data_IF_130033893067
#
_entry.id   IF_130033893067
#
_cell.length_a   1.000
_cell.length_b   1.000
_cell.length_c   1.000
_cell.angle_alpha   90.00
_cell.angle_beta   90.00
_cell.angle_gamma   90.00
#
_symmetry.space_group_name_H-M   'P 1'
#
loop_
_entity.id
_entity.type
_entity.pdbx_description
1 polymer ?
#
# COMPACT_ATOMS: atom_id res chain seq x y z
N UNK A 1 -20.74 16.95 -32.51
CA UNK A 1 -22.06 17.10 -33.81
C UNK A 1 -21.35 16.30 -34.55
N UNK A 2 -22.60 15.40 -35.07
CA UNK A 2 -22.22 14.83 -36.49
C UNK A 2 -22.86 15.14 -37.65
N UNK A 3 -22.12 15.65 -38.56
CA UNK A 3 -22.50 16.18 -39.90
C UNK A 3 -22.41 15.58 -41.22
N UNK A 4 -23.56 14.80 -41.49
CA UNK A 4 -23.03 13.54 -42.94
C UNK A 4 -23.80 14.67 -44.09
N UNK A 5 -22.67 14.91 -44.69
CA UNK A 5 -23.11 15.21 -45.81
C UNK A 5 -23.63 14.64 -47.13
N UNK A 6 -24.69 15.50 -48.02
CA UNK A 6 -24.66 14.82 -48.81
C UNK A 6 -24.52 15.62 -50.37
N UNK A 7 -23.26 14.29 -50.93
CA UNK A 7 -22.56 14.21 -51.81
C UNK A 7 -23.43 14.70 -53.22
N UNK A 8 -24.69 14.33 -53.45
CA UNK A 8 -25.39 14.59 -54.40
C UNK A 8 -25.87 15.95 -54.93
N UNK A 9 -25.95 16.81 -53.40
CA UNK A 9 -26.61 18.04 -53.33
C UNK A 9 -25.72 18.88 -53.46
N UNK A 10 -24.46 18.27 -52.47
CA UNK A 10 -23.14 19.44 -53.06
C UNK A 10 -22.58 19.81 -53.93
N UNK A 11 -22.72 18.64 -55.18
CA UNK A 11 -22.43 18.63 -55.99
C UNK A 11 -23.29 19.58 -57.03
N UNK A 12 -24.77 19.91 -57.03
CA UNK A 12 -25.65 20.91 -57.66
C UNK A 12 -24.83 21.96 -56.91
N UNK A 13 -24.37 22.59 -56.08
CA UNK A 13 -24.11 23.82 -55.62
C UNK A 13 -22.40 24.12 -56.04
N UNK A 14 -21.73 22.99 -56.30
CA UNK A 14 -20.60 23.01 -56.70
C UNK A 14 -19.54 23.13 -55.34
N UNK A 15 -19.88 22.57 -54.14
CA UNK A 15 -19.58 22.83 -53.10
C UNK A 15 -18.50 21.10 -52.70
N UNK A 16 -17.45 21.48 -52.43
CA UNK A 16 -16.57 20.20 -51.46
C UNK A 16 -16.34 20.14 -50.62
N UNK A 17 -15.99 19.17 -49.33
CA UNK A 17 -15.97 19.00 -48.30
C UNK A 17 -15.54 20.18 -47.08
N UNK A 18 -14.46 20.20 -47.73
CA UNK A 18 -13.49 21.21 -47.35
C UNK A 18 -13.93 23.18 -47.18
N UNK A 19 -14.76 23.30 -47.99
CA UNK A 19 -15.50 24.64 -48.08
C UNK A 19 -16.51 24.79 -47.05
N UNK A 20 -17.06 23.68 -46.71
CA UNK A 20 -18.39 23.38 -45.39
C UNK A 20 -17.26 23.29 -43.88
N UNK A 21 -16.38 22.24 -43.75
CA UNK A 21 -15.31 22.40 -42.79
C UNK A 21 -14.86 24.03 -42.55
N UNK A 22 -14.29 24.92 -43.49
CA UNK A 22 -13.73 25.93 -43.67
C UNK A 22 -14.74 27.20 -42.89
N UNK A 23 -16.29 26.78 -42.93
CA UNK A 23 -17.27 27.75 -42.82
C UNK A 23 -17.69 27.52 -41.29
N UNK A 24 -17.43 26.17 -40.94
CA UNK A 24 -17.79 25.66 -39.75
C UNK A 24 -16.91 25.95 -38.72
N UNK A 25 -15.35 26.27 -38.93
CA UNK A 25 -14.31 26.68 -38.39
C UNK A 25 -14.44 28.17 -38.30
N UNK A 26 -14.96 28.66 -39.05
CA UNK A 26 -15.46 30.23 -38.80
C UNK A 26 -16.50 30.56 -37.90
N UNK A 27 -17.42 29.77 -38.01
CA UNK A 27 -18.77 30.06 -37.38
C UNK A 27 -19.12 29.39 -36.10
N UNK A 28 -18.35 28.53 -35.84
CA UNK A 28 -18.44 27.64 -34.39
C UNK A 28 -17.36 27.90 -33.61
N UNK A 29 -16.35 28.91 -33.33
CA UNK A 29 -15.54 29.83 -32.89
C UNK A 29 -15.14 30.58 -31.23
N UNK A 30 -15.25 29.90 -30.11
CA UNK A 30 -14.75 30.41 -29.40
C UNK A 30 -14.18 31.45 -29.00
N UNK A 31 -14.22 33.03 -29.08
CA UNK A 31 -13.10 33.91 -28.94
C UNK A 31 -13.68 34.77 -27.84
N UNK A 32 -12.76 35.65 -27.06
CA UNK A 32 -12.79 36.67 -26.43
C UNK A 32 -12.93 38.01 -27.10
N UNK A 33 -14.32 38.69 -27.22
CA UNK A 33 -15.05 39.40 -28.30
C UNK A 33 -13.94 40.96 -27.45
N UNK A 34 -13.88 40.98 -26.44
CA UNK A 34 -13.11 42.51 -25.48
C UNK A 34 -14.28 42.97 -25.15
N UNK A 35 -13.86 44.11 -24.87
CA UNK A 35 -14.90 45.51 -24.46
C UNK A 35 -14.79 46.68 -25.25
N UNK A 36 -16.03 47.33 -25.85
CA UNK A 36 -16.54 48.61 -25.79
C UNK A 36 -16.36 49.71 -25.10
N UNK A 37 -14.99 50.97 -25.38
CA UNK A 37 -15.07 51.76 -24.43
C UNK A 37 -13.88 51.60 -23.35
N UNK A 38 -13.27 50.65 -23.61
CA UNK A 38 -11.79 50.29 -23.01
C UNK A 38 -10.50 50.72 -23.81
N UNK A 39 -9.86 52.13 -23.18
CA UNK A 39 -9.13 53.22 -23.13
C UNK A 39 -9.98 54.03 -24.05
N UNK A 40 -10.95 54.68 -24.18
CA UNK A 40 -11.76 55.96 -24.65
C UNK A 40 -11.73 57.07 -22.97
N UNK A 41 -12.14 58.01 -23.30
CA UNK A 41 -12.33 59.12 -22.50
C UNK A 41 -13.95 58.59 -21.91
N UNK A 42 -14.77 57.97 -22.31
CA UNK A 42 -15.80 57.59 -22.14
C UNK A 42 -16.26 57.32 -20.73
N UNK A 43 -17.42 57.46 -19.74
CA UNK A 43 -18.00 56.90 -18.60
C UNK A 43 -18.18 55.99 -18.60
N UNK A 44 -18.27 55.07 -19.33
CA UNK A 44 -19.11 53.59 -19.18
C UNK A 44 -18.11 52.62 -20.49
N UNK A 45 -18.34 50.97 -19.83
CA UNK A 45 -17.70 50.09 -20.84
C UNK A 45 -18.80 49.51 -21.05
N UNK A 46 -18.86 48.67 -22.22
CA UNK A 46 -19.75 47.77 -22.58
C UNK A 46 -18.61 46.26 -22.70
N UNK A 47 -18.80 45.26 -22.18
CA UNK A 47 -18.51 43.92 -22.36
C UNK A 47 -19.36 43.11 -23.45
N UNK A 48 -18.72 43.24 -24.79
CA UNK A 48 -19.53 42.51 -25.63
C UNK A 48 -19.71 40.84 -25.48
N UNK A 49 -20.49 40.39 -25.61
CA UNK A 49 -21.01 38.60 -25.26
C UNK A 49 -21.65 38.22 -26.46
N UNK A 50 -21.07 37.19 -27.30
CA UNK A 50 -21.55 36.52 -28.16
C UNK A 50 -22.11 34.85 -27.64
N UNK A 51 -22.48 34.44 -28.95
CA UNK A 51 -23.58 33.10 -27.96
C UNK A 51 -22.36 31.54 -27.97
N UNK A 52 -21.12 32.01 -28.45
CA UNK A 52 -20.20 30.63 -27.79
C UNK A 52 -20.14 30.04 -29.28
N UNK A 53 -20.12 28.72 -28.82
CA UNK A 53 -19.92 27.42 -29.61
C UNK A 53 -21.58 27.32 -29.69
N UNK A 54 -21.68 26.57 -30.47
CA UNK A 54 -23.01 26.25 -30.91
C UNK A 54 -23.07 24.89 -30.46
N UNK A 55 -24.80 24.68 -29.88
CA UNK A 55 -24.63 23.32 -28.95
C UNK A 55 -25.69 22.31 -29.46
N UNK A 56 -27.14 22.74 -29.83
CA UNK A 56 -27.57 22.03 -30.86
C UNK A 56 -27.68 21.59 -32.05
N UNK A 57 -28.29 20.65 -32.67
CA UNK A 57 -28.31 19.95 -34.47
C UNK A 57 -29.29 21.76 -35.35
N UNK A 58 -30.31 22.16 -34.77
CA UNK A 58 -30.82 22.82 -35.54
C UNK A 58 -30.20 24.46 -35.34
N UNK A 59 -29.37 24.79 -34.79
CA UNK A 59 -28.01 25.82 -34.20
C UNK A 59 -26.94 25.69 -36.08
N UNK A 60 -26.38 24.36 -35.48
CA UNK A 60 -25.21 23.91 -36.65
C UNK A 60 -26.39 24.17 -37.90
N UNK A 61 -27.54 23.48 -38.32
CA UNK A 61 -28.39 23.42 -39.19
C UNK A 61 -28.78 25.14 -39.50
N UNK A 62 -28.56 25.88 -39.22
CA UNK A 62 -29.00 27.57 -39.30
C UNK A 62 -27.59 28.12 -39.99
N UNK A 63 -26.48 27.33 -40.12
CA UNK A 63 -25.10 27.61 -40.40
C UNK A 63 -25.23 28.45 -41.45
N UNK A 64 -24.64 29.05 -42.27
CA UNK A 64 -24.85 30.01 -43.50
C UNK A 64 -23.84 29.13 -44.17
N UNK A 65 -23.75 28.35 -45.61
CA UNK A 65 -22.63 28.18 -45.86
C UNK A 65 -22.13 29.14 -47.41
N UNK A 66 -22.90 29.54 -47.62
CA UNK A 66 -23.14 30.55 -48.87
C UNK A 66 -24.13 31.48 -49.16
N UNK A 67 -24.04 32.32 -49.75
CA UNK A 67 -24.99 33.55 -49.87
C UNK A 67 -24.82 34.16 -51.42
N UNK A 68 -25.81 34.03 -51.84
CA UNK A 68 -25.55 34.89 -53.39
C UNK A 68 -25.80 36.41 -53.63
N UNK A 69 -25.63 36.85 -54.62
CA UNK A 69 -26.00 38.27 -54.90
C UNK A 69 -27.25 38.93 -54.63
N UNK A 70 -28.06 37.73 -54.73
CA UNK A 70 -29.72 37.78 -55.59
C UNK A 70 -30.25 37.66 -53.89
N UNK A 71 -29.40 37.10 -52.71
CA UNK A 71 -30.00 37.57 -51.26
C UNK A 71 -30.33 35.92 -51.26
N UNK A 72 -30.39 35.04 -51.75
CA UNK A 72 -30.30 33.26 -51.42
C UNK A 72 -29.42 32.87 -50.79
N UNK A 73 -29.44 32.37 -49.26
CA UNK A 73 -29.15 32.05 -48.77
C UNK A 73 -28.96 30.62 -48.37
N UNK A 74 -27.65 29.75 -48.65
CA UNK A 74 -27.87 27.78 -48.60
C UNK A 74 -27.36 28.19 -47.00
N UNK A 75 -28.08 27.15 -46.27
CA UNK A 75 -27.85 26.84 -45.01
C UNK A 75 -26.87 25.44 -44.77
N UNK A 76 -26.37 24.63 -44.05
CA UNK A 76 -26.03 23.57 -44.06
C UNK A 76 -27.05 22.24 -43.58
N UNK A 77 -27.97 23.13 -43.04
CA UNK A 77 -29.38 21.81 -43.09
C UNK A 77 -29.77 21.17 -44.58
N UNK A 78 -29.34 22.14 -45.52
CA UNK A 78 -29.49 21.86 -46.97
C UNK A 78 -28.82 20.82 -47.47
N UNK A 79 -27.70 20.51 -47.21
CA UNK A 79 -26.59 19.89 -47.82
C UNK A 79 -26.10 19.16 -46.70
N UNK A 80 -26.43 18.88 -45.65
CA UNK A 80 -26.00 18.03 -44.68
C UNK A 80 -27.57 17.08 -43.55
N UNK A 81 -27.40 16.21 -43.30
CA UNK A 81 -28.21 15.70 -41.72
C UNK A 81 -27.51 15.93 -40.55
N UNK A 82 -27.62 16.90 -39.76
CA UNK A 82 -26.96 17.01 -38.44
C UNK A 82 -28.02 16.06 -37.24
N UNK A 83 -26.78 15.22 -36.54
CA UNK A 83 -27.37 14.79 -35.53
C UNK A 83 -26.63 15.13 -34.14
N UNK A 84 -26.95 15.10 -33.11
CA UNK A 84 -25.80 14.81 -31.83
C UNK A 84 -25.44 13.43 -32.13
N UNK A 85 -24.69 13.04 -32.50
CA UNK A 85 -24.23 11.26 -32.21
C UNK A 85 -22.72 11.18 -31.64
N UNK A 86 -21.82 10.16 -31.38
CA UNK A 86 -20.93 10.09 -31.00
C UNK A 86 -19.39 10.65 -31.39
N UNK A 87 -18.99 10.49 -30.71
CA UNK A 87 -17.77 10.89 -31.23
C UNK A 87 -16.73 10.08 -31.68
N UNK A 88 -16.85 8.48 -31.71
CA UNK A 88 -16.33 7.69 -32.55
C UNK A 88 -17.24 6.45 -33.32
N UNK A 89 -17.60 6.22 -33.86
CA UNK A 89 -18.00 4.72 -34.10
C UNK A 89 -17.66 3.74 -34.03
N UNK A 90 -15.51 3.58 -33.66
CA UNK A 90 -14.66 2.99 -33.98
C UNK A 90 -15.12 1.40 -32.88
N UNK A 91 -15.81 2.45 -32.03
CA UNK A 91 -15.41 1.50 -30.62
C UNK A 91 -17.03 0.74 -30.28
N UNK A 92 -17.34 -0.12 -30.03
CA UNK A 92 -19.06 -0.43 -29.45
C UNK A 92 -18.44 -0.94 -27.60
N UNK A 93 -19.44 -0.43 -26.81
CA UNK A 93 -19.13 -0.67 -24.94
C UNK A 93 -20.26 -1.37 -25.28
N UNK A 94 -20.01 -2.33 -24.28
CA UNK A 94 -21.00 -2.92 -23.97
C UNK A 94 -20.48 -3.77 -22.50
N UNK A 95 -21.51 -3.79 -20.89
CA UNK A 95 -21.49 -3.98 -20.05
C UNK A 95 -22.22 -5.01 -20.05
N UNK A 96 -21.87 -6.76 -19.30
CA UNK A 96 -22.90 -7.40 -19.47
C UNK A 96 -24.16 -8.08 -20.70
N UNK A 97 -23.18 -7.89 -21.83
CA UNK A 97 -24.02 -7.90 -22.97
C UNK A 97 -25.22 -6.57 -23.38
N UNK A 98 -25.30 -5.74 -22.45
CA UNK A 98 -25.85 -4.24 -22.54
C UNK A 98 -25.10 -3.41 -23.46
N UNK A 99 -25.41 -2.23 -24.17
CA UNK A 99 -24.89 -1.40 -24.27
C UNK A 99 -24.44 -0.58 -23.27
N UNK A 100 -23.00 0.23 -23.01
CA UNK A 100 -22.79 0.92 -22.24
C UNK A 100 -21.54 1.54 -22.48
N UNK A 101 -21.28 2.70 -21.93
CA UNK A 101 -20.33 3.82 -21.95
C UNK A 101 -19.03 3.68 -20.71
N UNK A 102 -18.20 3.48 -21.31
CA UNK A 102 -17.20 3.27 -20.41
C UNK A 102 -16.19 4.50 -19.58
N UNK A 103 -16.38 4.74 -18.44
CA UNK A 103 -15.81 6.24 -18.13
C UNK A 103 -14.83 5.41 -16.65
N UNK A 104 -13.30 6.15 -17.41
CA UNK A 104 -12.12 5.89 -16.72
C UNK A 104 -12.12 7.42 -15.44
N UNK A 105 -11.44 6.69 -14.41
CA UNK A 105 -11.48 8.20 -13.84
C UNK A 105 -9.75 8.25 -13.05
N UNK A 106 -9.13 9.19 -13.59
CA UNK A 106 -7.64 9.36 -13.26
C UNK A 106 -7.47 10.13 -11.97
N UNK A 107 -6.67 9.32 -11.17
CA UNK A 107 -6.34 10.29 -10.48
C UNK A 107 -5.30 11.05 -10.27
N UNK A 108 -4.52 12.19 -9.99
CA UNK A 108 -3.74 13.13 -9.45
C UNK A 108 -2.63 12.82 -8.66
N UNK A 109 -1.25 13.07 -9.42
CA UNK A 109 -0.06 12.52 -8.22
C UNK A 109 -0.18 13.32 -7.39
N UNK A 110 0.20 12.10 -6.19
CA UNK A 110 0.09 12.70 -4.72
C UNK A 110 -1.29 12.76 -4.02
N UNK A 111 -2.25 12.67 -4.89
CA UNK A 111 -3.58 12.22 -4.37
C UNK A 111 -3.62 11.18 -3.62
N UNK A 112 -4.41 11.14 -2.34
CA UNK A 112 -4.92 9.94 -2.08
C UNK A 112 -6.11 8.89 -2.35
N UNK A 113 -5.78 7.76 -3.19
CA UNK A 113 -7.03 6.63 -4.04
C UNK A 113 -7.93 6.56 -3.69
N UNK A 114 -7.73 5.82 -1.81
CA UNK A 114 -9.22 5.95 -1.26
C UNK A 114 -10.12 6.81 -1.18
N UNK A 115 -9.59 7.90 -0.78
CA UNK A 115 -10.21 9.29 -0.83
C UNK A 115 -11.09 9.97 -1.95
N UNK A 116 -10.50 9.84 -2.82
CA UNK A 116 -10.66 10.14 -4.29
C UNK A 116 -11.24 9.05 -4.68
N UNK A 117 -11.76 7.99 -4.61
CA UNK A 117 -12.51 6.95 -5.08
C UNK A 117 -13.99 6.86 -4.06
N UNK A 118 -13.78 7.22 -2.79
CA UNK A 118 -14.77 7.38 -2.08
C UNK A 118 -15.91 8.82 -2.50
N UNK A 119 -15.22 9.85 -2.50
CA UNK A 119 -15.93 10.99 -3.35
C UNK A 119 -16.62 10.58 -4.72
N UNK A 120 -16.13 9.73 -5.44
CA UNK A 120 -16.89 9.61 -6.51
C UNK A 120 -17.69 8.34 -6.32
N UNK A 121 -17.58 7.61 -5.49
CA UNK A 121 -18.55 7.08 -5.26
C UNK A 121 -19.89 8.02 -4.34
N UNK A 122 -19.56 8.60 -3.59
CA UNK A 122 -20.61 9.29 -3.10
C UNK A 122 -21.60 10.45 -4.42
N UNK A 123 -20.70 11.12 -5.32
CA UNK A 123 -21.27 11.79 -5.96
C UNK A 123 -21.80 10.93 -7.05
N UNK A 124 -21.66 9.62 -7.50
CA UNK A 124 -22.56 8.66 -8.49
C UNK A 124 -23.06 8.16 -7.82
N UNK A 125 -23.46 8.09 -6.29
CA UNK A 125 -24.59 7.73 -5.81
C UNK A 125 -26.08 9.24 -5.72
N UNK A 126 -25.49 10.29 -5.52
CA UNK A 126 -26.15 11.36 -6.00
C UNK A 126 -26.74 11.93 -7.29
N UNK A 127 -25.42 11.47 -8.23
CA UNK A 127 -26.18 11.79 -9.91
C UNK A 127 -26.80 10.56 -10.20
N UNK A 128 -27.01 9.73 -10.02
CA UNK A 128 -27.53 8.34 -10.19
C UNK A 128 -29.44 8.83 -9.96
N UNK A 129 -29.55 9.46 -8.89
CA UNK A 129 -30.85 10.41 -8.71
C UNK A 129 -31.47 10.60 -9.75
N UNK A 130 -30.62 11.38 -10.88
CA UNK A 130 -31.14 12.46 -11.62
C UNK A 130 -30.83 11.52 -12.80
N UNK A 131 -30.84 10.42 -13.52
CA UNK A 131 -30.25 9.71 -14.35
C UNK A 131 -31.81 9.38 -15.02
N UNK A 132 -31.62 9.49 -16.33
CA UNK A 132 -33.10 8.89 -17.16
C UNK A 132 -32.85 7.51 -17.16
N UNK A 133 -34.49 6.87 -16.70
CA UNK A 133 -35.11 6.05 -16.79
C UNK A 133 -34.71 4.80 -17.81
N UNK A 134 -33.51 3.54 -16.91
CA UNK A 134 -33.26 2.62 -17.82
C UNK A 134 -31.54 2.83 -17.95
N UNK A 135 -30.56 3.83 -17.11
CA UNK A 135 -29.64 3.90 -17.24
C UNK A 135 -28.93 3.87 -15.43
N UNK A 136 -28.18 2.63 -15.43
CA UNK A 136 -27.72 2.04 -14.47
C UNK A 136 -26.32 1.82 -14.23
N UNK A 137 -25.70 2.41 -13.12
CA UNK A 137 -24.29 2.78 -13.24
C UNK A 137 -23.03 1.52 -12.30
N UNK A 138 -22.65 0.85 -13.12
CA UNK A 138 -21.80 -0.33 -13.17
C UNK A 138 -20.66 -0.18 -12.62
N UNK A 139 -20.24 -0.40 -11.49
CA UNK A 139 -18.67 -0.74 -10.94
C UNK A 139 -17.86 -1.82 -12.05
N UNK A 140 -16.96 -1.62 -12.69
CA UNK A 140 -16.50 -2.70 -13.61
C UNK A 140 -15.15 -2.76 -12.42
N UNK A 141 -14.59 -1.48 -12.02
CA UNK A 141 -13.05 -2.17 -11.46
C UNK A 141 -13.28 -0.68 -10.32
N UNK A 142 -12.79 -0.89 -9.26
CA UNK A 142 -12.54 -0.32 -7.95
C UNK A 142 -11.16 -0.70 -7.46
N UNK A 143 -10.18 0.63 -7.26
CA UNK A 143 -8.94 0.19 -6.30
C UNK A 143 -8.90 0.30 -5.26
N UNK A 144 -9.82 0.89 -4.95
CA UNK A 144 -10.64 0.15 -3.28
C UNK A 144 -11.20 -0.69 -2.91
N UNK A 145 -11.34 -1.57 -3.50
CA UNK A 145 -12.17 -2.98 -3.31
C UNK A 145 -11.09 -3.94 -3.00
N UNK A 146 -9.76 -3.84 -4.35
CA UNK A 146 -8.80 -4.46 -4.09
C UNK A 146 -7.80 -4.00 -3.17
N UNK A 147 -7.66 -2.90 -2.46
CA UNK A 147 -7.62 -2.18 -1.07
C UNK A 147 -7.41 -2.64 -0.14
N UNK A 148 -9.36 -2.55 0.11
CA UNK A 148 -9.53 -2.99 1.27
C UNK A 148 -9.42 -4.39 1.39
N UNK A 149 -9.61 -5.26 0.63
CA UNK A 149 -9.81 -7.04 0.84
C UNK A 149 -8.11 -7.15 0.94
N UNK A 150 -6.46 -6.05 0.48
CA UNK A 150 -5.61 -6.87 0.51
C UNK A 150 -4.98 -6.09 2.11
N UNK A 151 -5.49 -4.48 2.52
CA UNK A 151 -5.61 -4.35 3.94
C UNK A 151 -6.34 -5.80 5.40
N UNK A 152 -7.45 -6.02 4.58
CA UNK A 152 -7.87 -6.70 5.89
C UNK A 152 -7.54 -8.03 5.89
N UNK A 153 -6.51 -8.94 4.02
CA UNK A 153 -5.70 -10.07 4.61
C UNK A 153 -4.63 -9.82 5.47
N UNK A 154 -4.02 -8.83 5.42
CA UNK A 154 -2.84 -7.98 5.98
C UNK A 154 -3.02 -7.93 7.84
N UNK A 155 -4.22 -6.97 8.00
CA UNK A 155 -4.43 -7.29 9.15
C UNK A 155 -4.77 -8.60 9.87
N UNK A 156 -5.61 -9.42 9.25
CA UNK A 156 -5.71 -10.76 9.60
C UNK A 156 -4.60 -11.55 9.62
N UNK A 157 -3.39 -11.53 8.52
CA UNK A 157 -2.21 -12.38 8.67
C UNK A 157 -1.07 -11.23 10.05
N UNK A 158 -1.51 -10.27 10.49
CA UNK A 158 -0.63 -9.35 11.37
C UNK A 158 -1.09 -9.99 12.97
N UNK A 159 -2.73 -10.57 12.88
CA UNK A 159 -3.47 -10.88 14.44
C UNK A 159 -3.02 -12.54 14.34
N UNK A 160 -2.79 -13.01 12.91
CA UNK A 160 -2.48 -14.71 12.98
C UNK A 160 -0.97 -14.60 13.22
N UNK A 161 -0.04 -13.89 13.22
CA UNK A 161 1.70 -13.59 13.45
C UNK A 161 1.52 -13.58 15.33
N UNK A 162 0.86 -12.47 15.35
CA UNK A 162 1.18 -12.23 16.86
C UNK A 162 0.33 -13.58 17.62
N UNK A 163 -0.97 -14.17 17.15
CA UNK A 163 -1.19 -15.80 18.15
C UNK A 163 0.01 -16.72 17.73
N UNK A 164 -0.05 -16.77 16.56
CA UNK A 164 1.36 -17.81 16.49
C UNK A 164 2.85 -17.32 17.44
N UNK A 165 2.89 -16.72 17.48
CA UNK A 165 4.20 -15.49 18.02
C UNK A 165 3.98 -16.06 19.39
N UNK A 166 2.43 -15.37 19.98
CA UNK A 166 2.46 -16.09 21.86
C UNK A 166 2.46 -17.00 21.56
N UNK A 167 1.82 -18.06 20.90
CA UNK A 167 1.98 -19.79 21.40
C UNK A 167 3.20 -20.32 21.53
N UNK A 168 3.99 -20.06 20.30
CA UNK A 168 5.76 -20.42 19.86
C UNK A 168 6.61 -20.13 21.36
N UNK A 169 6.13 -18.60 22.13
CA UNK A 169 7.06 -18.21 23.17
C UNK A 169 6.34 -18.77 24.24
N UNK A 170 4.94 -19.31 24.66
CA UNK A 170 4.31 -20.03 25.61
C UNK A 170 4.74 -21.59 25.73
N UNK A 171 5.27 -22.17 24.67
CA UNK A 171 5.77 -23.76 24.66
C UNK A 171 7.36 -23.74 24.96
N UNK A 172 7.76 -22.32 24.43
CA UNK A 172 9.06 -22.48 25.10
C UNK A 172 9.42 -22.07 26.59
N UNK A 173 8.97 -20.27 26.50
CA UNK A 173 9.21 -20.18 28.39
C UNK A 173 7.98 -20.96 29.24
N UNK A 174 7.19 -21.95 29.17
CA UNK A 174 6.46 -22.48 29.99
C UNK A 174 5.23 -21.79 31.11
N UNK A 175 5.10 -20.72 30.86
CA UNK A 175 5.03 -19.39 31.77
C UNK A 175 4.54 -18.64 31.45
N UNK A 176 3.24 -18.36 31.93
CA UNK A 176 2.52 -17.13 31.27
C UNK A 176 2.54 -15.84 31.36
N UNK A 177 3.37 -15.57 32.79
CA UNK A 177 3.92 -14.27 33.51
C UNK A 177 5.20 -14.30 32.00
N UNK A 178 6.06 -15.00 31.58
CA UNK A 178 7.01 -14.82 31.20
C UNK A 178 6.32 -14.58 29.28
N UNK A 179 5.62 -15.22 29.66
CA UNK A 179 4.77 -14.75 27.63
C UNK A 179 3.81 -13.50 27.26
N UNK A 180 3.69 -13.06 28.80
CA UNK A 180 2.96 -11.44 28.85
C UNK A 180 4.02 -10.62 28.49
N UNK A 181 5.07 -10.78 28.84
CA UNK A 181 6.24 -9.29 28.96
C UNK A 181 6.27 -9.53 27.28
N UNK A 182 6.96 -10.42 26.88
CA UNK A 182 6.87 -10.38 24.70
C UNK A 182 5.78 -9.66 24.51
N UNK A 183 4.47 -9.99 24.77
CA UNK A 183 3.35 -9.28 24.01
C UNK A 183 2.89 -7.66 24.60
N UNK A 184 3.29 -7.40 25.72
CA UNK A 184 2.89 -6.17 26.14
C UNK A 184 4.16 -5.57 25.07
N UNK A 185 4.99 -6.18 24.97
CA UNK A 185 6.39 -5.40 24.48
C UNK A 185 5.93 -5.27 23.01
N UNK A 186 5.46 -5.90 22.17
CA UNK A 186 4.46 -5.79 21.22
C UNK A 186 3.77 -4.85 20.71
N UNK A 187 2.64 -4.89 21.62
CA UNK A 187 1.51 -3.98 21.59
C UNK A 187 2.06 -2.47 21.54
N UNK A 188 3.13 -1.72 22.52
CA UNK A 188 3.82 -0.86 22.90
C UNK A 188 4.45 -0.83 21.74
N UNK A 189 5.22 -1.28 21.31
CA UNK A 189 6.25 -1.31 19.59
C UNK A 189 5.11 -0.96 18.63
N UNK A 190 4.06 -1.43 18.35
CA UNK A 190 3.12 -1.50 17.23
C UNK A 190 2.52 0.12 17.41
N UNK A 191 1.92 0.29 18.66
CA UNK A 191 1.56 1.35 18.70
C UNK A 191 2.76 2.93 18.37
N UNK A 192 3.81 2.21 19.02
CA UNK A 192 4.78 3.51 18.90
C UNK A 192 5.54 3.83 17.63
N UNK A 193 4.94 2.57 16.96
CA UNK A 193 5.48 2.47 14.99
C UNK A 193 3.93 3.21 14.28
N UNK A 194 3.18 3.47 14.55
CA UNK A 194 2.08 4.42 14.23
C UNK A 194 2.23 5.20 14.52
N UNK A 195 2.69 5.82 15.70
CA UNK A 195 2.78 7.09 16.03
C UNK A 195 4.27 7.44 15.53
N UNK A 196 5.35 6.82 15.11
CA UNK A 196 5.85 7.62 14.44
C UNK A 196 5.79 7.68 12.70
N UNK A 197 4.44 6.50 12.07
CA UNK A 197 4.13 6.58 10.85
C UNK A 197 3.27 7.92 10.82
N UNK A 198 2.76 8.20 11.59
CA UNK A 198 1.82 9.64 11.72
C UNK A 198 2.75 11.15 11.68
N UNK A 199 3.66 10.76 12.98
CA UNK A 199 4.78 12.10 12.70
C UNK A 199 5.43 12.27 11.14
N UNK A 200 5.57 11.24 11.08
CA UNK A 200 6.52 11.06 9.40
C UNK A 200 5.30 11.42 8.11
N UNK A 201 4.27 11.72 8.25
CA UNK A 201 2.97 11.37 7.50
C UNK A 201 2.85 10.66 6.07
N UNK A 202 3.35 8.99 7.12
CA UNK A 202 3.42 7.92 6.29
C UNK A 202 2.09 7.83 6.68
N UNK A 203 1.23 7.20 5.26
CA UNK A 203 -0.35 6.04 5.10
C UNK A 203 0.05 5.30 5.51
N UNK A 204 -1.23 4.78 6.37
CA UNK A 204 -1.25 2.90 6.22
C UNK A 204 -1.89 2.59 5.26
N UNK A 205 -0.83 1.83 4.58
CA UNK A 205 -0.99 1.07 3.22
C UNK A 205 0.12 -0.27 3.51
N UNK A 206 -0.30 -1.48 2.09
CA UNK A 206 0.23 -2.89 1.75
C UNK A 206 1.85 -2.71 2.04
N UNK A 207 2.74 -1.47 1.78
CA UNK A 207 3.73 -1.60 2.05
C UNK A 207 4.28 -1.33 3.42
N UNK A 208 3.55 -0.34 4.53
CA UNK A 208 3.99 -0.39 6.18
C UNK A 208 3.63 -1.06 6.86
N UNK A 209 2.47 -1.94 6.41
CA UNK A 209 1.37 -2.88 6.81
C UNK A 209 2.74 -4.44 6.51
N UNK A 210 2.79 -4.69 5.78
CA UNK A 210 3.86 -5.90 5.43
C UNK A 210 5.30 -5.18 6.43
N UNK A 211 5.45 -4.44 6.32
CA UNK A 211 6.63 -3.42 7.30
C UNK A 211 6.56 -4.21 8.87
N UNK A 212 5.42 -3.70 9.00
CA UNK A 212 4.35 -4.06 10.50
C UNK A 212 4.64 -5.74 10.97
N UNK A 213 4.19 -6.54 10.02
CA UNK A 213 4.01 -7.79 10.14
C UNK A 213 5.32 -8.48 10.43
N UNK A 214 6.47 -7.99 9.23
CA UNK A 214 7.94 -8.27 9.67
C UNK A 214 8.34 -7.90 10.90
N UNK A 215 8.35 -6.63 11.00
CA UNK A 215 9.08 -6.36 12.26
C UNK A 215 8.21 -7.11 13.73
N UNK A 216 7.14 -7.39 13.70
CA UNK A 216 6.64 -8.67 14.83
C UNK A 216 7.80 -9.47 15.19
N UNK A 217 8.18 -10.09 14.26
CA UNK A 217 9.24 -11.25 14.87
C UNK A 217 10.46 -10.87 15.36
N UNK A 218 11.22 -10.00 14.83
CA UNK A 218 12.14 -8.66 15.30
C UNK A 218 11.98 -8.14 16.83
N UNK A 219 10.96 -7.37 16.85
CA UNK A 219 10.48 -6.93 17.93
C UNK A 219 10.77 -8.07 19.46
N UNK A 220 9.85 -9.27 18.55
CA UNK A 220 9.50 -10.11 20.17
C UNK A 220 11.08 -10.69 20.28
N UNK A 221 12.03 -11.03 19.55
CA UNK A 221 13.51 -11.81 19.80
C UNK A 221 14.04 -10.80 20.73
N UNK A 222 14.06 -9.19 20.47
CA UNK A 222 14.79 -8.58 22.09
C UNK A 222 13.82 -8.62 23.47
N UNK A 223 12.58 -8.85 23.26
CA UNK A 223 11.69 -9.13 24.74
C UNK A 223 12.12 -10.60 25.00
N UNK A 224 12.32 -11.52 24.11
CA UNK A 224 12.54 -12.71 25.01
C UNK A 224 14.02 -13.46 25.10
N UNK A 225 14.97 -12.26 24.76
CA UNK A 225 15.89 -12.49 25.28
C UNK A 225 16.24 -12.11 26.67
N UNK A 226 15.58 -10.63 26.77
CA UNK A 226 15.88 -10.16 28.23
C UNK A 226 15.18 -11.15 29.19
N UNK A 227 13.68 -12.13 28.65
CA UNK A 227 13.27 -12.72 29.39
C UNK A 227 13.69 -14.04 29.96
N UNK A 228 14.05 -14.30 28.81
CA UNK A 228 15.64 -16.05 29.12
C UNK A 228 16.87 -15.72 29.76
N UNK A 229 17.25 -14.52 29.38
CA UNK A 229 18.52 -14.02 30.42
C UNK A 229 17.80 -13.92 31.89
N UNK A 230 16.64 -13.15 32.51
CA UNK A 230 16.24 -13.12 33.79
C UNK A 230 15.84 -14.10 34.27
N UNK A 231 15.40 -15.17 33.31
CA UNK A 231 15.31 -16.68 33.95
C UNK A 231 16.69 -17.27 34.47
N UNK A 232 17.49 -17.39 33.34
CA UNK A 232 19.10 -17.90 33.64
C UNK A 232 19.60 -17.77 35.36
N UNK A 233 18.83 -16.06 35.59
CA UNK A 233 19.29 -15.71 36.75
C UNK A 233 18.80 -16.60 37.89
N UNK A 234 17.35 -16.83 37.58
CA UNK A 234 16.86 -17.77 38.61
C UNK A 234 17.58 -19.42 38.81
N UNK A 235 17.63 -19.75 37.76
CA UNK A 235 18.49 -20.78 37.68
C UNK A 235 19.94 -21.05 37.87
N UNK A 236 20.91 -20.03 38.19
CA UNK A 236 21.72 -19.91 39.38
C UNK A 236 21.39 -19.04 40.42
N UNK A 237 20.10 -18.77 40.94
CA UNK A 237 19.68 -19.03 42.43
C UNK A 237 19.51 -17.67 42.81
N UNK A 238 19.48 -16.80 42.05
CA UNK A 238 18.67 -15.37 42.44
C UNK A 238 17.31 -15.22 42.89
N UNK A 239 17.07 -15.25 44.05
CA UNK A 239 15.54 -14.66 44.74
C UNK A 239 14.81 -13.73 44.29
N UNK A 240 15.47 -12.73 44.27
CA UNK A 240 14.76 -11.66 43.66
C UNK A 240 14.65 -11.10 42.21
N UNK A 241 13.46 -10.84 41.57
CA UNK A 241 12.99 -10.89 40.53
C UNK A 241 14.07 -9.42 40.21
N UNK A 242 13.93 -8.03 40.80
CA UNK A 242 14.62 -6.91 40.90
C UNK A 242 16.08 -7.55 40.48
N UNK A 243 17.04 -7.66 40.98
CA UNK A 243 18.10 -8.57 41.35
C UNK A 243 18.35 -9.42 40.07
N UNK A 244 17.99 -10.54 39.95
CA UNK A 244 18.35 -10.92 38.51
C UNK A 244 18.07 -10.38 37.37
N UNK A 245 16.95 -9.50 37.33
CA UNK A 245 16.80 -8.36 35.98
C UNK A 245 17.54 -7.20 36.02
N UNK A 246 18.22 -6.31 36.46
CA UNK A 246 19.58 -5.96 37.07
C UNK A 246 21.09 -6.37 36.23
N UNK A 247 21.09 -8.10 36.74
CA UNK A 247 22.35 -8.68 36.49
C UNK A 247 21.87 -8.62 35.32
N UNK A 248 21.52 -9.65 35.15
CA UNK A 248 20.96 -9.92 33.28
C UNK A 248 21.06 -8.60 32.12
N UNK A 249 20.39 -7.93 32.90
CA UNK A 249 21.26 -6.24 31.60
C UNK A 249 22.34 -6.30 31.82
N UNK A 250 23.08 -6.15 32.63
CA UNK A 250 24.30 -5.63 32.13
C UNK A 250 25.39 -6.47 31.22
N UNK A 251 24.98 -7.73 30.93
CA UNK A 251 25.61 -8.57 29.47
C UNK A 251 24.72 -8.16 28.56
N UNK A 252 23.66 -8.01 28.49
CA UNK A 252 22.33 -8.11 27.25
C UNK A 252 22.56 -6.64 26.54
N UNK A 253 23.09 -5.65 27.37
CA UNK A 253 22.84 -4.40 26.94
C UNK A 253 23.36 -3.80 25.41
N UNK A 254 24.94 -4.23 25.52
CA UNK A 254 25.49 -3.75 24.43
C UNK A 254 25.21 -5.01 23.33
N UNK A 255 24.42 -5.63 23.34
CA UNK A 255 23.98 -7.21 22.27
C UNK A 255 22.55 -6.49 21.66
N UNK A 256 22.01 -6.29 22.67
CA UNK A 256 21.05 -5.46 22.21
C UNK A 256 20.78 -4.17 21.20
N UNK A 257 21.68 -3.28 21.94
CA UNK A 257 22.12 -2.12 21.00
C UNK A 257 22.81 -2.50 20.08
N UNK A 258 23.88 -3.19 19.95
CA UNK A 258 23.96 -3.57 18.43
C UNK A 258 24.01 -4.21 17.39
N UNK A 259 22.85 -5.21 17.82
CA UNK A 259 21.92 -5.76 17.15
C UNK A 259 21.10 -4.85 15.90
N UNK A 260 19.76 -3.83 16.94
CA UNK A 260 19.27 -3.06 16.64
C UNK A 260 20.34 -2.02 15.75
N UNK A 261 21.45 -1.56 15.75
CA UNK A 261 22.28 -0.85 15.09
C UNK A 261 22.15 -1.29 13.80
N UNK A 262 22.52 -2.50 13.32
CA UNK A 262 23.00 -3.43 12.58
C UNK A 262 21.47 -3.42 11.53
N UNK A 263 20.64 -3.75 12.26
CA UNK A 263 19.06 -3.58 11.70
C UNK A 263 19.09 -2.39 10.53
N UNK A 264 19.14 -1.03 11.31
CA UNK A 264 18.95 0.06 11.33
C UNK A 264 19.70 0.71 10.10
N UNK A 265 21.12 -0.01 9.98
CA UNK A 265 22.12 0.46 9.26
C UNK A 265 21.98 -0.34 7.86
N UNK A 266 21.01 -1.16 7.85
CA UNK A 266 20.82 -2.03 6.43
C UNK A 266 19.25 -0.88 6.19
N UNK A 267 18.30 -0.64 7.05
CA UNK A 267 17.32 -0.22 6.93
C UNK A 267 17.10 0.80 6.06
N UNK A 268 18.28 1.96 6.84
CA UNK A 268 17.89 3.56 6.66
C UNK A 268 18.78 3.97 5.44
N UNK A 269 19.83 3.12 5.19
CA UNK A 269 20.41 3.55 3.51
C UNK A 269 19.42 2.75 2.31
N UNK A 270 18.91 2.06 2.34
CA UNK A 270 17.22 1.66 1.38
C UNK A 270 16.70 2.50 1.28
N UNK A 271 16.59 3.05 2.44
CA UNK A 271 15.32 4.49 2.55
C UNK A 271 15.70 5.99 1.71
N UNK A 272 16.79 6.27 1.46
CA UNK A 272 17.28 6.52 0.65
C UNK A 272 17.40 6.74 -1.19
N UNK A 273 16.98 5.58 -1.13
CA UNK A 273 16.83 5.29 -2.92
C UNK A 273 16.02 5.94 -3.67
N UNK A 274 16.21 6.45 -5.15
CA UNK A 274 15.53 7.52 -5.98
C UNK A 274 14.98 6.51 -6.59
N UNK A 275 13.61 7.41 -7.73
CA UNK A 275 13.22 6.71 -8.81
C UNK A 275 11.71 5.85 -8.04
N UNK A 276 11.01 5.43 -8.76
CA UNK A 276 9.45 4.40 -8.26
C UNK A 276 9.69 3.43 -7.38
N UNK A 277 11.09 2.90 -7.42
CA UNK A 277 11.12 1.83 -6.33
C UNK A 277 11.35 2.73 -4.69
N UNK A 278 12.21 3.94 -5.32
CA UNK A 278 12.27 4.61 -3.87
C UNK A 278 11.43 4.88 -3.30
N UNK A 279 10.24 5.28 -3.46
CA UNK A 279 8.94 5.41 -2.49
C UNK A 279 8.46 4.77 -1.81
N UNK A 280 8.53 3.54 -2.58
CA UNK A 280 8.37 1.74 -1.70
C UNK A 280 9.15 2.05 -0.54
N UNK A 281 10.56 2.16 -1.02
CA UNK A 281 11.73 1.56 0.51
C UNK A 281 11.88 2.80 1.04
N UNK A 282 11.69 3.89 1.02
CA UNK A 282 11.44 5.05 2.02
C UNK A 282 10.54 4.71 3.15
N UNK A 283 9.15 4.37 2.64
CA UNK A 283 8.33 4.20 3.60
C UNK A 283 8.59 2.53 4.15
N UNK A 284 8.50 1.91 3.70
CA UNK A 284 9.39 0.43 4.12
C UNK A 284 10.33 0.49 4.69
N UNK A 285 11.36 0.80 5.12
CA UNK A 285 12.46 1.02 5.03
C UNK A 285 12.53 2.03 6.50
N UNK A 286 11.99 3.24 6.65
CA UNK A 286 11.60 4.03 7.64
C UNK A 286 10.96 3.36 8.65
N UNK A 287 9.95 2.73 8.35
CA UNK A 287 8.80 1.98 9.41
C UNK A 287 9.61 1.10 10.02
N UNK A 288 10.80 -0.03 9.75
CA UNK A 288 11.33 -0.97 9.84
C UNK A 288 12.28 -0.29 10.67
N UNK A 289 13.17 0.63 10.69
CA UNK A 289 14.29 1.29 11.40
C UNK A 289 13.57 2.26 12.82
N UNK A 290 12.24 2.79 12.42
CA UNK A 290 11.87 3.05 13.78
C UNK A 290 10.97 2.25 14.53
N UNK A 291 10.69 1.25 13.87
CA UNK A 291 9.71 0.22 14.60
C UNK A 291 11.20 -0.74 15.34
N UNK A 292 11.95 -1.00 15.28
CA UNK A 292 13.34 -1.40 15.60
C UNK A 292 13.98 -1.09 16.83
N UNK A 293 13.83 0.45 16.46
CA UNK A 293 14.62 1.53 17.22
C UNK A 293 13.81 1.64 18.52
N UNK A 294 12.34 1.45 18.21
CA UNK A 294 11.24 1.56 19.61
C UNK A 294 11.29 0.34 20.24
N UNK A 295 11.72 -0.56 19.34
CA UNK A 295 11.44 -2.24 20.32
C UNK A 295 13.17 -1.93 20.80
N UNK A 296 13.85 -1.77 20.42
CA UNK A 296 15.14 -1.04 21.35
C UNK A 296 14.97 -1.25 22.42
N UNK A 297 14.22 0.54 22.49
CA UNK A 297 14.17 1.24 23.61
C UNK A 297 13.19 0.57 24.95
N UNK A 298 12.36 -0.26 24.60
CA UNK A 298 11.25 -1.00 25.11
C UNK A 298 11.97 -2.35 25.71
N UNK A 299 13.02 -2.65 24.40
CA UNK A 299 13.96 -4.09 25.45
C UNK A 299 15.09 -4.00 26.53
N UNK A 300 15.31 -2.44 26.57
CA UNK A 300 16.22 -2.01 27.70
C UNK A 300 15.43 -1.33 28.51
N UNK A 301 14.18 -0.95 28.51
CA UNK A 301 13.56 -0.02 29.64
C UNK A 301 12.35 -1.06 29.88
N UNK A 302 11.27 -1.40 29.29
CA UNK A 302 10.07 -1.66 29.70
C UNK A 302 10.04 -3.49 29.61
N UNK A 303 10.92 -3.97 29.21
CA UNK A 303 10.92 -5.61 29.59
C UNK A 303 11.49 -6.05 30.69
N UNK A 304 12.82 -5.44 30.76
CA UNK A 304 13.41 -5.42 32.35
C UNK A 304 12.36 -5.04 33.34
N UNK A 305 11.49 -4.03 33.57
CA UNK A 305 11.05 -3.65 34.63
C UNK A 305 9.71 -4.47 34.46
N UNK A 306 8.86 -5.04 33.54
CA UNK A 306 7.88 -6.14 33.89
C UNK A 306 8.48 -7.20 33.90
N UNK A 307 9.56 -7.57 33.98
CA UNK A 307 10.48 -9.26 34.29
C UNK A 307 10.45 -8.82 35.91
N UNK A 308 11.13 -7.63 36.72
CA UNK A 308 11.24 -7.20 37.78
C UNK A 308 10.02 -7.63 38.51
N UNK A 309 8.48 -7.25 37.64
CA UNK A 309 7.52 -7.09 38.82
C UNK A 309 6.66 -8.38 38.39
N UNK A 310 6.92 -8.40 37.20
CA UNK A 310 5.93 -10.34 36.99
C UNK A 310 6.16 -11.26 37.34
N UNK A 311 7.86 -12.04 37.30
CA UNK A 311 8.96 -12.74 37.44
C UNK A 311 8.32 -13.44 38.37
N UNK A 312 8.72 -14.60 38.89
CA UNK A 312 8.86 -14.71 40.06
C UNK A 312 9.76 -16.40 39.93
N UNK A 313 10.80 -16.81 40.87
CA UNK A 313 11.70 -17.79 40.97
C UNK A 313 10.17 -18.85 40.93
N UNK A 314 11.00 -19.99 39.94
CA UNK A 314 10.11 -21.32 39.94
C UNK A 314 10.04 -22.32 41.10
N UNK A 315 10.55 -21.96 42.33
CA UNK A 315 11.26 -22.66 43.15
C UNK A 315 10.58 -22.45 44.32
N UNK A 316 9.08 -22.74 44.94
CA UNK A 316 8.81 -22.43 46.47
C UNK A 316 10.08 -22.19 47.41
N UNK A 317 9.88 -21.52 48.84
CA UNK A 317 10.36 -21.42 49.78
C UNK A 317 10.89 -22.97 50.72
N UNK A 318 9.78 -23.46 50.26
CA UNK A 318 9.85 -24.94 50.86
C UNK A 318 10.71 -26.12 49.68
N UNK A 319 10.75 -25.65 49.15
CA UNK A 319 11.67 -26.82 47.71
C UNK A 319 11.08 -28.01 47.22
N UNK A 320 9.77 -27.32 47.16
CA UNK A 320 8.44 -28.07 46.67
C UNK A 320 8.04 -27.82 45.09
N UNK A 321 8.29 -28.81 44.26
CA UNK A 321 7.83 -28.78 43.03
C UNK A 321 6.07 -28.94 43.04
N UNK A 322 5.06 -28.01 42.63
CA UNK A 322 3.89 -28.05 42.18
C UNK A 322 3.59 -29.64 41.16
N UNK A 323 2.74 -30.22 41.86
CA UNK A 323 2.96 -31.28 40.96
C UNK A 323 1.70 -31.29 40.28
N UNK A 324 1.51 -30.07 39.23
CA UNK A 324 -0.06 -30.14 38.23
C UNK A 324 0.62 -30.09 36.78
N UNK A 325 -0.48 -30.51 35.81
CA UNK A 325 -0.49 -30.77 34.81
C UNK A 325 0.85 -30.35 33.46
N UNK A 326 1.11 -28.79 34.04
CA UNK A 326 1.87 -28.21 33.21
C UNK A 326 3.36 -28.59 33.70
N UNK A 327 3.69 -28.77 35.15
CA UNK A 327 4.99 -29.68 35.71
C UNK A 327 5.18 -30.75 34.74
N UNK A 328 4.28 -31.63 34.54
CA UNK A 328 4.45 -33.06 33.88
C UNK A 328 5.05 -32.59 32.38
N UNK A 329 4.19 -31.60 31.67
CA UNK A 329 4.64 -31.26 30.42
C UNK A 329 6.16 -30.41 30.49
N UNK A 330 5.92 -29.11 31.29
CA UNK A 330 7.68 -29.03 31.30
C UNK A 330 8.70 -30.09 31.67
N UNK A 331 8.72 -31.03 32.54
CA UNK A 331 9.67 -32.02 32.62
C UNK A 331 9.45 -32.66 31.19
N UNK A 332 8.35 -33.28 30.20
CA UNK A 332 8.72 -34.09 29.26
C UNK A 332 9.25 -32.94 27.75
N UNK A 333 9.15 -31.97 28.17
CA UNK A 333 9.53 -30.72 27.14
C UNK A 333 11.07 -30.76 27.45
N UNK A 334 11.39 -30.29 28.74
CA UNK A 334 12.38 -30.18 28.46
C UNK A 334 13.65 -31.40 28.50
N UNK A 335 13.00 -32.64 29.05
CA UNK A 335 13.60 -33.87 28.76
C UNK A 335 13.88 -34.16 26.88
N UNK A 336 12.98 -33.99 26.09
CA UNK A 336 12.82 -33.60 24.98
C UNK A 336 14.11 -32.54 24.32
N UNK A 337 14.06 -31.37 24.72
CA UNK A 337 14.57 -30.25 24.61
C UNK A 337 16.14 -30.44 24.62
N UNK A 338 16.84 -31.16 25.55
CA UNK A 338 18.05 -31.63 26.65
C UNK A 338 18.77 -32.94 25.13
N UNK A 339 17.73 -33.58 24.64
CA UNK A 339 18.06 -34.37 23.73
C UNK A 339 18.50 -33.85 22.39
N UNK A 340 18.08 -32.96 22.01
CA UNK A 340 18.25 -31.43 20.94
C UNK A 340 19.43 -31.06 21.43
N UNK A 341 19.54 -30.69 22.38
CA UNK A 341 20.99 -29.65 22.68
C UNK A 341 22.16 -30.95 22.53
N UNK A 342 21.93 -31.75 22.97
CA UNK A 342 22.85 -32.85 23.40
C UNK A 342 23.78 -33.35 21.91
N UNK A 343 22.56 -33.27 21.01
CA UNK A 343 22.73 -33.93 19.32
C UNK A 343 23.69 -32.35 18.70
N UNK A 344 22.57 -31.32 19.01
CA UNK A 344 23.22 -30.13 18.54
C UNK A 344 24.76 -29.66 18.86
N UNK A 345 25.26 -29.81 20.18
CA UNK A 345 26.33 -29.66 20.50
C UNK A 345 27.50 -30.80 19.77
N UNK A 346 26.80 -31.78 19.94
CA UNK A 346 27.66 -33.05 19.02
C UNK A 346 27.88 -32.24 17.49
N UNK A 347 26.84 -32.18 16.94
CA UNK A 347 26.99 -30.83 16.11
C UNK A 347 28.38 -30.20 15.51
N UNK A 348 28.27 -29.29 16.71
CA UNK A 348 29.18 -27.88 16.73
C UNK A 348 30.30 -28.24 17.28
N UNK A 349 30.44 -29.39 17.72
CA UNK A 349 31.58 -30.11 18.07
C UNK A 349 32.62 -30.71 16.33
N UNK A 350 31.74 -31.33 15.99
CA UNK A 350 31.89 -31.86 14.55
C UNK A 350 32.42 -30.89 13.51
N UNK A 351 31.88 -30.04 13.42
CA UNK A 351 32.58 -28.81 12.88
C UNK A 351 33.44 -27.76 13.60
N UNK A 352 33.44 -27.71 14.36
CA UNK A 352 34.53 -26.99 15.36
C UNK A 352 36.03 -27.75 14.89
N UNK A 353 35.95 -29.40 15.10
CA UNK A 353 37.16 -30.26 14.95
C UNK A 353 37.62 -30.02 13.04
N UNK A 354 36.60 -30.15 12.13
CA UNK A 354 37.03 -30.06 11.35
C UNK A 354 36.33 -29.29 10.34
N UNK A 355 37.60 -27.61 10.41
CA UNK A 355 37.54 -26.42 9.88
C UNK A 355 37.36 -26.69 8.65
N UNK A 356 38.08 -27.30 7.77
CA UNK A 356 37.68 -27.50 6.20
C UNK A 356 36.38 -27.60 5.69
N UNK A 357 35.36 -28.98 6.48
CA UNK A 357 34.26 -28.85 6.44
C UNK A 357 33.17 -27.70 6.38
N UNK A 358 33.38 -26.62 7.45
CA UNK A 358 32.88 -25.74 7.68
C UNK A 358 33.05 -24.20 6.13
N UNK A 359 34.61 -24.44 5.76
CA UNK A 359 34.90 -23.79 4.89
C UNK A 359 34.66 -23.81 3.62
N UNK A 360 34.29 -25.35 3.34
CA UNK A 360 33.86 -25.88 1.78
C UNK A 360 32.42 -25.55 1.99
N UNK A 361 31.38 -25.54 2.48
CA UNK A 361 30.35 -25.18 3.18
C UNK A 361 29.72 -23.99 2.52
N UNK A 362 30.46 -23.28 3.45
CA UNK A 362 30.83 -21.24 2.98
C UNK A 362 30.68 -21.21 1.74
N UNK A 363 31.95 -22.41 1.23
CA UNK A 363 32.07 -21.96 -0.51
C UNK A 363 31.13 -22.49 -1.21
N UNK A 364 30.81 -23.41 -1.17
CA UNK A 364 29.25 -24.08 -1.82
C UNK A 364 28.21 -23.03 -1.79
N UNK A 365 27.97 -22.71 0.07
CA UNK A 365 26.99 -21.67 -0.44
C UNK A 365 26.99 -20.26 -1.12
N UNK A 366 28.40 -19.77 -1.35
CA UNK A 366 28.03 -18.82 -1.80
C UNK A 366 28.45 -18.84 -3.71
N UNK A 367 28.69 -20.37 -3.77
CA UNK A 367 28.66 -20.78 -5.71
C UNK A 367 27.14 -20.78 -5.33
N UNK A 368 26.17 -20.96 -4.94
CA UNK A 368 24.79 -21.43 -5.17
C UNK A 368 24.07 -20.26 -5.11
N UNK A 369 24.63 -19.12 -4.32
CA UNK A 369 23.97 -18.10 -4.30
C UNK A 369 24.40 -17.12 -5.94
N UNK A 370 25.32 -17.37 -5.58
CA UNK A 370 25.69 -16.54 -7.82
C UNK A 370 25.24 -17.26 -8.70
N UNK A 371 25.07 -18.41 -8.63
CA UNK A 371 24.25 -19.43 -9.45
C UNK A 371 22.83 -18.81 -9.57
N UNK A 372 21.95 -19.25 -8.27
CA UNK A 372 20.69 -18.51 -8.27
C UNK A 372 20.13 -16.90 -8.48
N UNK A 373 21.70 -16.44 -8.03
CA UNK A 373 21.19 -14.87 -8.85
C UNK A 373 21.91 -14.44 -10.38
N UNK A 374 22.15 -15.28 -11.11
CA UNK A 374 22.33 -15.53 -12.31
C UNK A 374 21.16 -16.18 -12.89
N UNK A 375 20.53 -17.11 -12.42
CA UNK A 375 19.56 -17.89 -12.92
C UNK A 375 17.88 -17.57 -12.83
N UNK A 376 17.46 -16.29 -11.08
CA UNK A 376 16.71 -16.28 -11.16
C UNK A 376 16.26 -14.70 -12.01
N UNK A 377 14.94 -14.64 -12.41
CA UNK A 377 14.19 -13.65 -13.61
C UNK A 377 13.77 -12.51 -12.06
N UNK A 378 14.86 -11.13 -12.67
CA UNK A 378 14.42 -10.10 -11.89
C UNK A 378 13.00 -9.27 -12.51
N UNK A 379 12.33 -9.28 -11.47
CA UNK A 379 11.29 -8.65 -11.63
C UNK A 379 10.67 -7.71 -10.48
N UNK A 380 9.87 -6.21 -10.85
CA UNK A 380 10.20 -5.36 -9.88
C UNK A 380 8.81 -5.51 -8.77
N UNK A 381 7.80 -6.10 -9.38
CA UNK A 381 6.60 -6.62 -9.07
C UNK A 381 5.98 -8.12 -9.37
N UNK A 382 6.09 -8.75 -8.44
CA UNK A 382 5.16 -10.34 -8.53
C UNK A 382 3.97 -10.05 -9.76
N UNK A 383 3.77 -10.77 -10.70
CA UNK A 383 2.42 -11.09 -11.80
C UNK A 383 1.78 -11.45 -10.51
N UNK A 384 0.24 -10.58 -10.20
CA UNK A 384 -0.45 -10.97 -9.57
C UNK A 384 -1.79 -10.71 -10.30
N UNK A 385 -2.41 -12.01 -10.33
CA UNK A 385 -3.69 -12.30 -11.18
C UNK A 385 -4.98 -11.44 -10.38
N UNK A 386 -5.29 -10.29 -11.00
CA UNK A 386 -6.41 -9.25 -10.60
C UNK A 386 -7.77 -10.12 -10.59
N UNK A 387 -7.87 -11.17 -11.64
CA UNK A 387 -9.28 -11.69 -12.31
C UNK A 387 -9.82 -11.11 -13.47
N UNK A 388 -8.91 -10.32 -13.88
CA UNK A 388 -9.11 -9.69 -15.52
C UNK A 388 -8.36 -9.93 -16.33
N UNK A 389 -9.05 -10.14 -17.43
CA UNK A 389 -8.59 -10.80 -18.77
C UNK A 389 -9.07 -9.59 -19.87
N UNK A 390 -7.84 -8.75 -19.94
CA UNK A 390 -7.34 -7.98 -22.14
C UNK A 390 -7.55 -8.85 -22.68
N UNK A 391 -8.76 -8.98 -23.46
CA UNK A 391 -8.96 -9.63 -24.91
C UNK A 391 -8.77 -8.49 -26.01
#
# INVERSE_FOLDING_TARGET
MRIWMKPDVMAQYKLIPSDVTSVLAEQNIESATGSLGENSDETYQYTMKYSGRLLTPEEFGDIVIRSTEDGEVLKLKEIADIELGKESYAYIGQTNGKPGISCMVFQTAGSNATEVNNKIDAFLEEASKDFPKGIEVVKLMSTNDFLYASIHEVVKTLIEAIILVILVVYVFLQDIRSTLIPLVAIVVSLIGTFAFMTVAGFSINLITLFALVLVIGTVVDDAIVVVEAVQARFDVGYKSSYMASMDAMKGLTSAIVSTSLVFMGVFIPVSFMSGTSGTFYTQFGLTMAAAVGISTVNALTLSPALCAILLKPYINEDGTQKNNFAARFRKAFNAAFDSVIKKYKHGVLFFIKRKWLAWSLLACSIVLLIVLMNTTKSSLVPDEDQGTVFV
#
